data_IF_621301036581
#
_entry.id   IF_621301036581
#
_cell.length_a   1.000
_cell.length_b   1.000
_cell.length_c   1.000
_cell.angle_alpha   90.00
_cell.angle_beta   90.00
_cell.angle_gamma   90.00
#
_symmetry.space_group_name_H-M   'P 1'
#
loop_
_entity.id
_entity.type
_entity.pdbx_description
1 polymer ?
#
# COMPACT_ATOMS: atom_id res chain seq x y z
N UNK A 1 1.56 6.30 22.80
CA UNK A 1 2.62 5.60 22.20
C UNK A 1 2.72 5.52 20.58
N UNK A 2 4.26 6.11 20.16
CA UNK A 2 3.63 6.09 18.54
C UNK A 2 3.70 4.82 18.27
N UNK A 3 3.15 4.45 17.00
CA UNK A 3 2.85 2.81 16.53
C UNK A 3 4.21 1.94 16.16
N UNK A 4 4.91 2.83 15.82
CA UNK A 4 6.03 2.00 15.97
C UNK A 4 7.11 1.18 16.92
N UNK A 5 6.62 2.22 18.41
CA UNK A 5 7.00 1.74 19.71
C UNK A 5 5.98 0.62 20.74
N UNK A 6 4.85 0.20 19.69
CA UNK A 6 4.51 -0.47 20.55
C UNK A 6 4.26 -1.69 20.14
N UNK A 7 4.10 -2.88 21.57
CA UNK A 7 5.16 -4.00 21.13
C UNK A 7 4.48 -4.79 20.36
N UNK A 8 2.89 -4.72 20.46
CA UNK A 8 2.24 -5.51 19.72
C UNK A 8 2.50 -5.89 18.10
N UNK A 9 2.94 -4.83 17.45
CA UNK A 9 3.21 -4.58 16.16
C UNK A 9 4.56 -5.38 15.70
N UNK A 10 5.80 -5.07 16.68
CA UNK A 10 6.92 -5.77 16.77
C UNK A 10 6.35 -7.47 16.66
N UNK A 11 5.79 -7.80 17.88
CA UNK A 11 5.51 -9.44 18.05
C UNK A 11 4.61 -10.02 16.94
N UNK A 12 3.89 -8.85 16.51
CA UNK A 12 2.69 -9.46 15.25
C UNK A 12 3.93 -9.95 14.09
N UNK A 13 4.47 -9.17 13.77
CA UNK A 13 5.40 -9.09 12.22
C UNK A 13 5.89 -10.28 12.71
N UNK A 14 6.94 -10.60 13.83
CA UNK A 14 7.71 -11.94 14.30
C UNK A 14 6.62 -13.09 14.16
N UNK A 15 5.45 -13.22 14.58
CA UNK A 15 4.64 -14.43 14.70
C UNK A 15 4.09 -14.69 13.24
N UNK A 16 3.88 -13.44 12.42
CA UNK A 16 3.75 -13.97 11.26
C UNK A 16 5.07 -14.53 9.99
N UNK A 17 6.45 -14.08 10.60
CA UNK A 17 7.26 -14.64 10.32
C UNK A 17 7.58 -16.20 10.44
N UNK A 18 8.00 -16.34 11.68
CA UNK A 18 7.82 -17.63 12.41
C UNK A 18 6.97 -18.98 11.82
N UNK A 19 5.25 -18.66 11.72
CA UNK A 19 4.78 -19.42 11.51
C UNK A 19 4.34 -19.53 9.85
N UNK A 20 4.80 -18.64 9.34
CA UNK A 20 5.03 -18.61 7.83
C UNK A 20 5.72 -19.79 7.15
N UNK A 21 4.63 -20.44 6.22
CA UNK A 21 5.29 -21.69 5.29
C UNK A 21 6.60 -21.09 4.30
N UNK A 22 6.96 -21.58 3.70
CA UNK A 22 8.27 -21.83 2.17
C UNK A 22 7.73 -20.58 1.53
N UNK A 23 6.21 -20.69 1.02
CA UNK A 23 5.60 -19.71 0.22
C UNK A 23 5.15 -18.54 0.81
N UNK A 24 4.96 -18.20 1.80
CA UNK A 24 4.87 -16.96 2.87
C UNK A 24 6.24 -16.37 3.00
N UNK A 25 6.89 -17.42 3.08
CA UNK A 25 8.69 -16.80 3.49
C UNK A 25 8.87 -16.22 2.38
N UNK A 26 9.02 -16.64 1.11
CA UNK A 26 9.43 -16.06 0.00
C UNK A 26 8.66 -14.74 -0.33
N UNK A 27 7.12 -14.58 -0.36
CA UNK A 27 6.38 -13.38 -0.24
C UNK A 27 6.88 -12.33 0.66
N UNK A 28 7.09 -12.40 2.09
CA UNK A 28 8.23 -11.77 2.71
C UNK A 28 8.93 -11.26 2.69
N UNK A 29 10.08 -12.53 1.78
CA UNK A 29 11.36 -11.59 1.12
C UNK A 29 10.99 -10.54 0.28
N UNK A 30 10.18 -11.23 -0.86
CA UNK A 30 10.28 -10.35 -1.88
C UNK A 30 9.69 -8.60 -1.38
N UNK A 31 8.72 -8.78 -0.45
CA UNK A 31 7.94 -7.69 0.06
C UNK A 31 9.18 -6.72 0.24
N UNK A 32 10.35 -7.44 1.12
CA UNK A 32 11.58 -6.77 2.05
C UNK A 32 12.33 -5.92 0.71
N UNK A 33 12.50 -7.05 -0.17
CA UNK A 33 13.62 -6.78 -1.56
C UNK A 33 12.72 -5.32 -1.60
N UNK A 34 11.40 -5.32 -2.10
CA UNK A 34 10.39 -3.96 -2.30
C UNK A 34 10.70 -2.96 -1.73
N UNK A 35 10.29 -3.36 -0.24
CA UNK A 35 10.44 -1.87 0.37
C UNK A 35 12.04 -1.44 0.33
N UNK A 36 12.49 -2.15 0.41
CA UNK A 36 14.20 -1.61 0.59
C UNK A 36 14.54 -0.72 -0.92
N UNK A 37 14.20 -1.04 -1.71
CA UNK A 37 14.42 -0.26 -2.97
C UNK A 37 13.79 1.35 -2.61
N UNK A 38 13.07 1.37 -1.76
CA UNK A 38 12.65 2.30 -1.23
C UNK A 38 12.92 3.51 0.03
N UNK A 39 13.55 2.42 0.51
CA UNK A 39 14.62 2.69 1.53
C UNK A 39 13.33 2.54 2.92
N UNK A 40 12.82 1.62 2.90
CA UNK A 40 11.14 1.15 4.07
C UNK A 40 11.96 -0.65 4.35
N UNK A 41 11.35 -0.12 5.80
CA UNK A 41 11.86 -1.84 6.35
C UNK A 41 10.44 -2.60 6.55
N UNK A 42 10.22 -3.63 6.90
CA UNK A 42 8.34 -4.25 6.88
C UNK A 42 8.08 -3.91 7.87
N UNK A 43 9.02 -3.16 8.86
CA UNK A 43 8.24 -2.85 10.38
C UNK A 43 7.37 -1.20 9.77
N UNK A 44 8.10 -0.62 8.97
CA UNK A 44 7.65 0.85 8.00
C UNK A 44 6.35 0.09 7.39
N UNK A 45 6.45 -0.68 6.76
CA UNK A 45 4.97 -1.23 5.09
C UNK A 45 4.48 -1.51 6.58
N UNK A 46 4.26 -2.61 7.45
CA UNK A 46 3.31 -2.70 8.94
C UNK A 46 2.60 -1.42 9.25
N UNK A 47 3.64 -0.20 9.68
CA UNK A 47 2.90 1.00 10.02
C UNK A 47 2.05 1.54 8.89
N UNK A 48 2.22 1.47 7.44
CA UNK A 48 1.32 2.09 6.84
C UNK A 48 0.28 1.31 6.00
N UNK A 49 0.43 -0.06 6.73
CA UNK A 49 -1.27 -0.73 6.75
C UNK A 49 -2.01 -0.73 8.00
N UNK A 50 -1.86 -0.60 9.19
CA UNK A 50 -2.26 -0.06 10.19
C UNK A 50 -2.67 1.27 10.04
N UNK A 51 -2.10 2.12 10.14
CA UNK A 51 -2.24 3.43 9.36
C UNK A 51 -3.43 3.87 8.24
N UNK A 52 -3.41 2.65 7.14
CA UNK A 52 -4.63 3.13 6.28
C UNK A 52 -5.93 1.72 6.44
N UNK A 53 -5.85 1.28 7.88
CA UNK A 53 -7.20 0.06 8.47
C UNK A 53 -6.99 -0.83 7.71
N UNK A 54 -6.17 -1.22 7.26
CA UNK A 54 -5.77 -2.67 6.42
C UNK A 54 -6.27 -2.40 5.00
N UNK A 55 -6.63 -1.07 4.55
CA UNK A 55 -7.44 -0.85 3.00
C UNK A 55 -6.80 -0.02 2.17
N UNK A 56 -6.84 0.25 1.12
CA UNK A 56 -6.69 1.09 -0.40
C UNK A 56 -6.90 2.59 0.19
N UNK A 57 -5.92 3.37 0.13
CA UNK A 57 -5.49 4.79 0.29
C UNK A 57 -6.88 5.15 -0.41
N UNK A 58 -7.23 4.87 -1.33
CA UNK A 58 -7.97 5.63 -2.59
C UNK A 58 -9.42 4.99 -2.97
N UNK A 59 -9.60 3.66 -2.67
CA UNK A 59 -10.83 3.13 -2.56
C UNK A 59 -11.59 2.64 -1.26
N UNK A 60 -10.70 2.46 -0.37
CA UNK A 60 -11.16 2.13 0.77
C UNK A 60 -11.37 0.26 1.22
N UNK A 61 -10.94 -0.54 -0.19
CA UNK A 61 -11.32 -1.40 0.08
C UNK A 61 -9.97 -2.58 0.66
N UNK A 62 -10.92 -3.20 1.81
CA UNK A 62 -9.70 -4.17 2.47
C UNK A 62 -8.91 -4.88 1.44
N UNK A 63 -7.42 -4.83 2.55
CA UNK A 63 -6.88 -5.87 1.69
C UNK A 63 -6.85 -7.06 2.18
N UNK A 64 -6.29 -8.41 1.24
CA UNK A 64 -6.53 -9.74 1.57
C UNK A 64 -5.45 -10.02 0.40
N UNK A 65 -5.79 -11.99 1.02
CA UNK A 65 -4.48 -12.32 -0.15
C UNK A 65 -5.17 -12.17 -1.93
N UNK A 66 -6.60 -12.04 -2.21
CA UNK A 66 -6.83 -11.72 -3.68
C UNK A 66 -6.72 -10.14 -3.52
N UNK A 67 -6.35 -9.26 -3.23
CA UNK A 67 -6.66 -7.92 -2.91
C UNK A 67 -5.66 -7.15 -2.11
N UNK A 68 -3.79 -7.83 -2.62
CA UNK A 68 -2.51 -7.66 -1.62
C UNK A 68 -2.35 -6.26 -2.47
N UNK A 69 -1.91 -5.23 -0.92
CA UNK A 69 -1.41 -3.94 -1.08
C UNK A 69 -0.42 -3.99 -2.27
N UNK A 70 -0.45 -2.79 -2.70
CA UNK A 70 0.89 -2.15 -3.86
C UNK A 70 1.66 -1.35 -2.95
N UNK A 71 2.77 -1.27 -2.86
CA UNK A 71 3.90 0.17 -2.69
C UNK A 71 3.57 1.30 -4.13
N UNK A 72 2.67 2.60 -3.29
CA UNK A 72 2.73 3.71 -4.59
C UNK A 72 3.78 4.48 -3.56
N UNK A 73 4.58 5.12 -5.11
CA UNK A 73 5.77 5.85 -5.08
C UNK A 73 5.65 7.12 -5.55
N UNK A 74 6.08 8.44 -5.78
CA UNK A 74 5.80 9.77 -6.71
C UNK A 74 6.82 9.24 -7.70
N UNK A 75 6.68 9.34 -8.77
CA UNK A 75 7.63 9.33 -9.91
C UNK A 75 8.69 10.43 -10.19
N UNK A 76 8.39 11.31 -9.60
CA UNK A 76 9.36 12.39 -10.07
C UNK A 76 10.64 12.35 -8.59
N UNK A 77 9.59 12.09 -7.21
CA UNK A 77 10.68 12.14 -6.02
C UNK A 77 11.24 11.06 -5.64
N UNK A 78 10.98 9.81 -6.40
CA UNK A 78 10.41 8.65 -5.36
C UNK A 78 10.14 7.98 -3.80
N UNK A 79 9.69 9.54 -3.44
CA UNK A 79 8.93 9.36 -1.99
C UNK A 79 7.50 8.46 -2.27
N UNK A 80 7.49 7.73 -1.08
CA UNK A 80 6.70 6.54 -0.87
C UNK A 80 5.44 7.30 -0.41
N UNK A 81 4.10 7.42 -0.87
CA UNK A 81 2.67 8.09 -0.98
C UNK A 81 1.79 7.59 -0.09
N UNK A 82 2.00 5.83 -0.26
CA UNK A 82 0.96 5.18 0.58
C UNK A 82 0.84 3.49 -0.19
N UNK A 83 -0.25 3.04 0.43
CA UNK A 83 -0.93 1.41 -0.06
C UNK A 83 -2.27 1.67 -0.87
N UNK A 84 -1.75 1.09 -2.03
CA UNK A 84 -3.34 0.62 -2.98
C UNK A 84 -3.44 -0.34 -3.72
N UNK A 85 -4.36 -0.89 -3.64
CA UNK A 85 -5.09 -1.85 -4.30
C UNK A 85 -4.69 -2.29 -5.91
N UNK A 86 -4.73 -3.22 -6.51
CA UNK A 86 -4.08 -3.21 -7.45
C UNK A 86 -4.58 -1.99 -9.02
N UNK A 87 -6.19 -2.29 -8.61
CA UNK A 87 -7.32 -1.89 -9.55
C UNK A 87 -6.74 0.03 -9.43
N UNK A 88 -6.48 0.59 -8.35
CA UNK A 88 -6.36 1.79 -7.93
C UNK A 88 -4.91 2.19 -8.34
N UNK A 89 -4.05 1.73 -8.31
CA UNK A 89 -2.37 1.84 -8.83
C UNK A 89 -2.42 1.80 -9.82
N UNK A 90 -3.11 0.95 -10.87
CA UNK A 90 -3.10 0.51 -12.44
C UNK A 90 -4.61 2.16 -13.18
N UNK A 91 -5.28 2.41 -12.30
CA UNK A 91 -6.11 3.92 -12.54
C UNK A 91 -4.82 4.86 -12.88
N UNK A 92 -4.34 5.06 -11.89
CA UNK A 92 -3.02 6.22 -11.64
C UNK A 92 -2.40 6.14 -12.75
N UNK A 93 -2.11 4.87 -12.94
CA UNK A 93 -0.69 5.02 -14.05
C UNK A 93 -1.84 5.43 -15.22
N UNK A 94 -2.65 4.92 -15.79
CA UNK A 94 -3.35 5.16 -16.89
C UNK A 94 -4.06 6.52 -17.02
N UNK A 95 -4.09 7.12 -16.00
CA UNK A 95 -3.75 8.84 -15.84
C UNK A 95 -2.71 9.32 -15.60
N UNK A 96 -1.30 8.68 -15.78
CA UNK A 96 -0.33 9.23 -15.75
C UNK A 96 -0.13 10.15 -14.40
N UNK A 97 -0.46 10.18 -13.14
CA UNK A 97 -0.64 10.51 -12.49
C UNK A 97 -1.22 12.24 -12.39
N UNK A 98 -1.75 12.19 -13.39
CA UNK A 98 -2.13 13.69 -14.03
C UNK A 98 -3.63 14.13 -13.21
N UNK A 99 -3.29 15.29 -12.12
CA UNK A 99 -4.14 15.87 -11.73
C UNK A 99 -5.05 16.55 -12.17
N UNK A 100 -4.98 17.10 -13.17
CA UNK A 100 -5.78 17.62 -14.25
C UNK A 100 -6.63 16.66 -14.65
N UNK A 101 -6.03 15.70 -15.71
CA UNK A 101 -7.04 14.98 -16.01
C UNK A 101 -7.94 14.21 -15.00
N UNK A 102 -7.39 13.71 -14.08
CA UNK A 102 -8.12 12.99 -12.79
C UNK A 102 -9.00 13.98 -12.71
N UNK A 103 -9.03 15.38 -12.32
CA UNK A 103 -10.02 16.13 -11.81
C UNK A 103 -10.78 16.08 -12.81
N UNK A 104 -11.31 16.22 -14.39
CA UNK A 104 -11.96 16.05 -15.37
C UNK A 104 -12.61 14.86 -15.06
N UNK A 105 -12.11 13.43 -14.54
CA UNK A 105 -12.60 12.52 -14.59
C UNK A 105 -13.60 12.68 -13.68
N UNK A 106 -13.24 13.33 -12.22
CA UNK A 106 -14.52 13.23 -11.21
C UNK A 106 -15.32 14.53 -11.98
N UNK A 107 -15.19 15.63 -12.68
CA UNK A 107 -16.22 16.24 -12.90
C UNK A 107 -17.24 15.59 -13.61
N UNK A 108 -16.64 14.79 -14.59
CA UNK A 108 -17.44 14.50 -16.05
C UNK A 108 -18.32 13.33 -15.10
N UNK A 109 -18.28 12.73 -13.88
CA UNK A 109 -18.89 12.06 -13.59
C UNK A 109 -20.06 12.48 -12.64
N UNK A 110 -19.85 13.50 -12.03
CA UNK A 110 -20.60 14.51 -11.34
C UNK A 110 -21.70 14.88 -12.15
N UNK A 111 -20.87 15.65 -13.25
CA UNK A 111 -22.04 16.36 -14.47
C UNK A 111 -23.17 14.98 -15.21
N UNK A 112 -22.70 13.64 -14.77
CA UNK A 112 -23.84 13.12 -15.23
C UNK A 112 -24.09 11.73 -14.56
N UNK A 113 -24.29 12.52 -13.58
CA UNK A 113 -25.48 12.13 -12.12
C UNK A 113 -24.28 10.49 -11.13
N UNK A 114 -23.40 10.56 -11.10
CA UNK A 114 -22.38 9.74 -10.26
C UNK A 114 -22.29 10.29 -8.98
#
# INVERSE_FOLDING_TARGET
>A
MEYRQRPHVKAKFKERYIRANERDKRRIRELRYKCSLHGLSLADFDKMVEKQDNSCAICHIPFSESNAPHLDHDHFNEKMRGLLCHNCNCALGFFNDGYGVISNALQYLIKHGE
#
